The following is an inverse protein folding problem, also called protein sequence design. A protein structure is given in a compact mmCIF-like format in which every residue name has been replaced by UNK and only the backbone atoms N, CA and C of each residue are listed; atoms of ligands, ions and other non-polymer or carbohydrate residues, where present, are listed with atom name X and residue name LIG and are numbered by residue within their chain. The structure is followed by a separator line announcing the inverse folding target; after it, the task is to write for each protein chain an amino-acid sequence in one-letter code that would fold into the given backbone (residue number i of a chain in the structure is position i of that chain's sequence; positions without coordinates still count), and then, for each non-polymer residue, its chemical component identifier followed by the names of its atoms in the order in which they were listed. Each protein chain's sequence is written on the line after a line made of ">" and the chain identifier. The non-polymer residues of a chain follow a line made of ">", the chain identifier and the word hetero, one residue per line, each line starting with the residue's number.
data_IF_096974139756
#
_entry.id   IF_096974139756
#
_cell.length_a   1.000
_cell.length_b   1.000
_cell.length_c   1.000
_cell.angle_alpha   90.00
_cell.angle_beta   90.00
_cell.angle_gamma   90.00
#
_symmetry.space_group_name_H-M   'P 1'
#
loop_
_entity.id
_entity.type
_entity.pdbx_description
1 polymer ?
#
# COMPACT_ATOMS: atom_id res chain seq x y z
N UNK A 1 -13.45 23.71 -1.71
CA UNK A 1 -13.63 25.05 -0.95
C UNK A 1 -13.56 24.63 0.45
N UNK A 2 -13.79 23.92 1.24
CA UNK A 2 -13.78 23.78 2.86
C UNK A 2 -12.66 23.15 3.68
N UNK A 3 -11.50 22.80 2.35
CA UNK A 3 -10.70 21.98 2.67
C UNK A 3 -9.28 22.95 3.59
N UNK A 4 -9.19 24.05 3.86
CA UNK A 4 -8.55 24.78 4.26
C UNK A 4 -9.05 25.46 5.83
N UNK A 5 -10.39 25.11 5.66
CA UNK A 5 -11.08 25.60 7.23
C UNK A 5 -10.63 24.48 8.33
N UNK A 6 -10.46 22.85 8.02
CA UNK A 6 -10.20 22.10 8.54
C UNK A 6 -8.74 21.51 8.75
N UNK A 7 -7.88 21.64 7.76
CA UNK A 7 -6.42 21.42 7.25
C UNK A 7 -6.05 22.50 7.00
N UNK A 8 -4.92 22.49 7.81
CA UNK A 8 -3.37 23.14 7.45
C UNK A 8 -2.30 21.51 6.90
N UNK A 9 -1.79 22.47 5.50
CA UNK A 9 -1.24 21.80 4.92
C UNK A 9 0.23 22.50 4.77
N UNK A 10 1.31 21.29 5.14
CA UNK A 10 2.58 22.00 4.95
C UNK A 10 3.71 21.26 3.84
N UNK A 11 3.99 21.75 2.92
CA UNK A 11 4.74 21.46 1.67
C UNK A 11 6.00 20.51 2.12
N UNK A 12 7.04 21.40 3.11
CA UNK A 12 8.63 20.63 3.36
C UNK A 12 8.35 21.12 5.02
N UNK A 13 8.50 19.90 5.34
CA UNK A 13 8.20 18.32 4.75
C UNK A 13 6.56 18.21 5.03
N UNK A 14 6.38 17.58 3.98
CA UNK A 14 4.78 17.26 3.51
C UNK A 14 4.13 16.77 4.61
N UNK A 15 3.49 17.47 5.29
CA UNK A 15 2.08 17.12 6.46
C UNK A 15 1.34 17.52 6.19
N UNK A 16 0.11 17.10 6.36
CA UNK A 16 -1.40 17.39 6.63
C UNK A 16 -1.45 17.64 8.06
N UNK A 17 -2.42 18.36 8.97
CA UNK A 17 -2.68 18.79 10.16
C UNK A 17 -4.56 19.21 10.29
N UNK A 18 -4.87 17.90 11.14
CA UNK A 18 -6.36 18.59 11.31
C UNK A 18 -6.28 19.46 12.34
N UNK A 19 -7.20 20.67 11.79
CA UNK A 19 -6.76 21.87 12.86
C UNK A 19 -7.74 21.67 13.94
N UNK A 20 -9.32 20.96 13.89
CA UNK A 20 -10.05 20.09 15.07
C UNK A 20 -9.45 19.41 16.14
N UNK A 21 -8.44 18.35 15.64
CA UNK A 21 -8.35 17.34 16.79
C UNK A 21 -6.51 17.62 16.83
N UNK A 22 -5.76 18.05 16.09
CA UNK A 22 -4.65 18.25 16.32
C UNK A 22 -4.19 17.13 15.12
N UNK A 23 -4.71 15.71 14.85
CA UNK A 23 -4.23 14.58 14.05
C UNK A 23 -3.28 15.03 13.03
N UNK A 24 -2.29 14.38 12.93
CA UNK A 24 -1.14 14.57 11.55
C UNK A 24 -1.07 13.20 10.49
N UNK A 25 -0.72 13.91 9.31
CA UNK A 25 -0.57 12.67 8.23
C UNK A 25 0.52 13.45 8.03
N UNK A 26 1.65 12.82 7.99
CA UNK A 26 2.65 12.51 7.51
C UNK A 26 3.24 11.88 6.02
N UNK A 27 4.02 12.84 5.05
CA UNK A 27 4.05 11.82 3.80
C UNK A 27 5.70 11.42 4.13
N UNK A 28 6.10 10.31 3.81
CA UNK A 28 7.70 9.96 3.51
C UNK A 28 8.01 8.70 2.54
N UNK A 29 9.35 8.95 1.91
CA UNK A 29 9.80 8.38 1.08
C UNK A 29 10.47 7.04 1.89
N UNK A 30 10.91 5.98 1.10
CA UNK A 30 11.97 5.04 1.85
C UNK A 30 12.70 4.36 0.64
N UNK A 31 13.03 5.34 -0.52
CA UNK A 31 13.74 4.89 -1.74
C UNK A 31 15.21 4.38 -1.42
N UNK A 32 15.91 5.28 -0.66
CA UNK A 32 17.23 5.19 0.27
C UNK A 32 17.69 4.80 1.61
N UNK A 33 18.77 4.36 1.84
CA UNK A 33 18.80 4.21 3.25
C UNK A 33 19.05 5.48 3.93
N UNK A 34 19.06 6.31 3.36
CA UNK A 34 19.26 7.84 4.13
C UNK A 34 17.34 8.01 4.76
N UNK A 35 16.92 8.03 3.75
CA UNK A 35 15.17 8.13 3.70
C UNK A 35 14.68 7.13 5.22
N UNK A 36 15.36 5.80 4.60
CA UNK A 36 15.19 4.50 5.75
C UNK A 36 15.30 4.95 7.45
N UNK A 37 16.58 5.88 7.54
CA UNK A 37 16.73 6.15 8.57
C UNK A 37 16.13 7.19 9.19
N UNK A 38 15.61 8.32 8.82
CA UNK A 38 14.79 9.08 8.69
C UNK A 38 13.35 9.03 9.54
N UNK A 39 13.25 7.80 8.74
CA UNK A 39 11.54 7.30 9.20
C UNK A 39 12.01 6.61 10.71
N UNK A 40 12.84 6.03 10.69
CA UNK A 40 13.04 5.34 12.32
C UNK A 40 13.71 6.45 13.42
N UNK A 41 13.62 7.86 12.88
CA UNK A 41 13.96 9.54 14.32
C UNK A 41 12.94 9.80 13.62
N UNK A 42 11.76 9.25 13.37
CA UNK A 42 10.45 10.07 13.22
C UNK A 42 10.17 9.94 14.64
N UNK A 43 9.68 11.36 15.53
CA UNK A 43 9.37 11.25 16.75
C UNK A 43 8.20 12.08 16.70
N UNK A 44 7.09 11.49 17.42
CA UNK A 44 5.94 12.64 17.54
C UNK A 44 6.35 13.03 19.22
N UNK A 45 6.38 14.29 19.19
CA UNK A 45 5.95 15.14 20.85
C UNK A 45 4.94 15.27 21.71
N UNK A 46 3.50 14.69 20.69
CA UNK A 46 2.74 15.20 21.15
C UNK A 46 1.82 13.83 20.03
N UNK A 47 1.44 12.99 21.16
CA UNK A 47 0.58 11.67 20.41
C UNK A 47 1.54 10.22 20.01
N UNK A 48 0.55 9.38 19.03
CA UNK A 48 1.11 8.31 19.26
C UNK A 48 1.29 7.78 17.83
N UNK A 49 1.78 7.03 16.89
CA UNK A 49 1.95 6.71 16.02
C UNK A 49 0.71 5.44 15.65
N UNK A 50 -0.35 5.54 14.68
CA UNK A 50 -1.60 4.69 15.68
C UNK A 50 -1.69 3.55 13.85
N UNK A 51 -1.55 4.79 12.80
CA UNK A 51 -1.92 4.16 11.11
C UNK A 51 -0.38 4.43 10.20
N UNK A 52 -0.07 3.03 9.82
CA UNK A 52 0.62 3.54 8.69
C UNK A 52 -0.03 3.15 7.03
N UNK A 53 0.36 3.75 6.52
CA UNK A 53 0.04 3.51 5.14
C UNK A 53 0.92 3.50 4.06
N UNK A 54 1.02 2.16 3.67
CA UNK A 54 2.24 1.94 2.19
C UNK A 54 1.48 1.99 1.17
N UNK A 55 1.81 2.87 0.31
CA UNK A 55 1.48 2.99 -1.09
C UNK A 55 1.85 2.20 -2.27
N UNK A 56 1.91 1.87 -3.31
CA UNK A 56 2.83 1.04 -3.94
C UNK A 56 3.76 0.11 -2.98
N UNK A 57 3.12 -0.97 -2.24
CA UNK A 57 3.79 -1.51 -1.57
C UNK A 57 4.58 -2.60 -1.86
N UNK A 58 4.60 -3.24 -2.78
CA UNK A 58 5.58 -3.90 -3.95
C UNK A 58 7.01 -3.48 -4.23
N UNK A 59 7.11 -2.22 -3.81
CA UNK A 59 8.52 -1.56 -3.68
C UNK A 59 8.81 -2.04 -2.33
N UNK A 60 8.29 -1.65 -1.23
CA UNK A 60 8.75 -2.45 -0.10
C UNK A 60 9.47 -3.94 -0.18
N UNK A 61 10.53 -3.90 0.97
CA UNK A 61 11.34 -5.31 1.05
C UNK A 61 10.63 -5.67 2.83
N UNK A 62 10.45 -7.18 2.86
CA UNK A 62 9.71 -7.52 3.98
C UNK A 62 10.31 -6.96 5.27
N UNK A 63 12.12 -6.37 5.31
CA UNK A 63 12.02 -5.81 6.24
C UNK A 63 11.89 -4.34 6.34
N UNK A 64 11.90 -3.56 5.42
CA UNK A 64 11.11 -2.39 5.59
C UNK A 64 9.89 -2.59 6.23
N UNK A 65 8.68 -3.23 6.10
CA UNK A 65 7.25 -3.31 6.79
C UNK A 65 7.26 -3.87 8.33
N UNK A 66 8.34 -4.71 8.88
CA UNK A 66 9.15 -5.28 10.08
C UNK A 66 9.48 -3.63 10.95
N UNK A 67 10.20 -3.02 9.81
CA UNK A 67 10.88 -1.99 10.78
C UNK A 67 9.76 -1.10 10.72
N UNK A 68 8.87 -1.19 10.11
CA UNK A 68 7.75 0.09 10.60
C UNK A 68 6.71 -0.46 11.16
N UNK A 69 6.28 -1.87 11.88
CA UNK A 69 5.38 -2.59 12.47
C UNK A 69 6.24 -2.08 14.32
N UNK A 70 7.52 -2.06 13.82
CA UNK A 70 8.05 -2.21 15.37
C UNK A 70 7.97 -0.71 15.71
N UNK A 71 7.52 0.34 14.86
CA UNK A 71 7.20 1.54 15.20
C UNK A 71 5.61 1.69 16.09
N UNK A 72 4.65 1.01 15.49
CA UNK A 72 3.36 0.88 16.43
C UNK A 72 3.54 -0.01 17.47
N UNK A 73 3.94 1.09 18.88
CA UNK A 73 4.59 0.25 20.09
C UNK A 73 3.45 1.48 20.99
N UNK A 74 3.51 0.75 22.23
CA UNK A 74 2.71 1.07 23.43
C UNK A 74 1.18 0.98 23.58
N UNK A 75 0.93 1.97 24.90
CA UNK A 75 -0.29 1.20 24.93
C UNK A 75 -0.96 2.70 24.76
N UNK A 76 -1.85 2.49 23.50
CA UNK A 76 -3.18 3.65 22.69
C UNK A 76 -4.31 3.30 23.49
N UNK A 77 -5.19 2.53 23.93
CA UNK A 77 -6.23 2.29 24.81
C UNK A 77 -6.10 2.91 26.43
N UNK A 78 -4.76 3.31 26.86
CA UNK A 78 -4.53 4.34 27.71
C UNK A 78 -4.66 5.67 27.23
N UNK A 79 -4.34 6.10 25.95
CA UNK A 79 -4.67 6.82 25.66
C UNK A 79 -5.99 7.40 25.39
N UNK A 80 -6.97 6.27 24.49
CA UNK A 80 -8.59 6.21 24.11
C UNK A 80 -8.31 5.11 23.65
N UNK A 81 -9.55 4.46 24.53
CA UNK A 81 -10.23 3.32 23.90
C UNK A 81 -10.02 2.80 22.87
N UNK A 82 -10.83 3.60 22.05
CA UNK A 82 -10.69 3.44 20.49
C UNK A 82 -9.94 3.61 20.01
N UNK A 83 -8.59 3.92 20.08
CA UNK A 83 -7.45 3.65 19.27
C UNK A 83 -6.96 2.56 19.03
N UNK A 84 -6.71 1.88 17.90
CA UNK A 84 -5.72 1.14 17.72
C UNK A 84 -4.91 0.90 16.61
N UNK A 85 -3.70 -0.13 16.26
CA UNK A 85 -2.92 0.08 15.38
C UNK A 85 -3.73 -0.46 14.03
N UNK A 86 -2.80 -0.15 13.27
CA UNK A 86 -3.00 -0.63 11.58
C UNK A 86 -1.85 -0.06 10.55
N UNK A 87 -1.52 -0.99 9.82
CA UNK A 87 -0.70 -1.00 8.73
C UNK A 87 -1.63 -1.43 7.25
N UNK A 88 -1.63 -0.23 6.30
CA UNK A 88 -2.95 -0.72 5.14
C UNK A 88 -1.41 -0.88 4.16
N UNK A 89 -1.56 -1.76 3.48
CA UNK A 89 -0.78 -2.01 2.23
C UNK A 89 -1.56 -1.75 1.02
N UNK A 90 -1.57 -1.09 -0.22
CA UNK A 90 -2.07 -0.90 -1.26
C UNK A 90 -0.94 -1.31 -2.58
N UNK A 91 -1.57 -2.46 -3.33
CA UNK A 91 -0.67 -2.58 -4.50
C UNK A 91 -1.37 -3.35 -5.12
N UNK A 92 -0.58 -3.16 -6.68
CA UNK A 92 -1.05 -4.03 -8.03
C UNK A 92 -0.33 -5.44 -8.09
N UNK A 93 -0.74 -6.52 -7.88
CA UNK A 93 -0.60 -7.65 -7.92
C UNK A 93 0.92 -8.19 -9.20
N UNK A 94 1.87 -7.45 -9.03
CA UNK A 94 2.26 -7.79 -10.73
C UNK A 94 3.06 -9.02 -10.45
N UNK A 95 3.39 -9.69 -9.63
CA UNK A 95 4.01 -10.75 -9.65
C UNK A 95 3.77 -11.51 -8.66
N UNK A 96 4.28 -13.29 -9.40
CA UNK A 96 2.91 -14.18 -8.33
C UNK A 96 4.42 -14.88 -7.42
N UNK A 97 5.42 -14.52 -7.58
CA UNK A 97 7.11 -14.64 -6.40
C UNK A 97 7.20 -13.78 -5.48
N UNK A 98 6.42 -12.35 -5.62
CA UNK A 98 6.48 -11.29 -4.29
C UNK A 98 5.94 -11.63 -3.42
N UNK A 99 6.67 -11.15 -2.30
CA UNK A 99 6.90 -11.38 -0.89
C UNK A 99 5.26 -11.19 -0.41
N UNK A 100 4.69 -10.12 -0.56
CA UNK A 100 3.30 -10.00 -0.31
C UNK A 100 2.57 -11.23 -0.59
N UNK A 101 2.86 -11.73 -1.66
CA UNK A 101 2.31 -12.65 -2.15
C UNK A 101 1.93 -13.96 -1.05
N UNK A 102 3.60 -14.51 -0.99
CA UNK A 102 3.64 -15.23 0.11
C UNK A 102 3.02 -15.17 1.40
N UNK A 103 3.53 -14.04 2.11
CA UNK A 103 3.58 -13.70 3.30
C UNK A 103 2.12 -13.49 3.52
N UNK A 104 1.09 -12.88 2.91
CA UNK A 104 -0.78 -12.82 3.35
C UNK A 104 -1.30 -13.08 2.29
N UNK A 105 -0.97 -13.95 1.14
CA UNK A 105 -2.30 -14.69 0.55
C UNK A 105 -1.84 -16.22 0.32
N UNK A 106 -0.81 -17.33 0.66
CA UNK A 106 -0.34 -18.45 0.62
C UNK A 106 0.12 -18.88 1.92
N UNK A 107 0.32 -18.00 2.66
CA UNK A 107 0.29 -18.24 4.47
C UNK A 107 -1.15 -18.54 5.17
N UNK A 108 -1.08 -19.25 5.66
CA UNK A 108 -2.49 -19.65 7.06
C UNK A 108 -3.19 -18.05 7.27
N UNK A 109 -4.41 -18.04 6.52
CA UNK A 109 -5.43 -16.95 7.51
C UNK A 109 -4.70 -16.12 9.08
N UNK A 110 -3.95 -14.92 9.40
CA UNK A 110 -4.25 -14.71 10.57
C UNK A 110 -5.44 -13.84 10.83
N UNK A 111 -6.05 -13.95 12.11
CA UNK A 111 -7.18 -13.36 12.35
C UNK A 111 -7.00 -11.81 12.22
N UNK A 112 -5.26 -10.95 12.39
CA UNK A 112 -5.47 -9.88 12.48
C UNK A 112 -5.34 -9.20 10.64
N UNK A 113 -5.63 -10.28 9.93
CA UNK A 113 -5.09 -9.94 8.20
C UNK A 113 -6.58 -9.90 7.62
N UNK A 114 -6.95 -8.84 7.07
CA UNK A 114 -8.08 -8.54 6.00
C UNK A 114 -7.46 -8.36 4.70
N UNK A 115 -7.76 -8.60 4.14
CA UNK A 115 -7.32 -8.87 2.69
C UNK A 115 -8.67 -8.35 1.88
N UNK A 116 -8.75 -7.59 0.89
CA UNK A 116 -9.52 -6.73 0.06
C UNK A 116 -9.08 -6.77 -1.45
N UNK A 117 -9.44 -7.36 -2.44
CA UNK A 117 -9.16 -7.21 -3.80
C UNK A 117 -10.48 -6.72 -4.44
N UNK A 118 -9.91 -5.76 -4.95
CA UNK A 118 -10.58 -3.75 -5.94
C UNK A 118 -10.16 -4.36 -7.27
N UNK A 119 -11.35 -4.47 -8.44
CA UNK A 119 -11.35 -4.61 -9.42
C UNK A 119 -11.39 -3.22 -10.43
N UNK A 120 -10.92 -3.28 -11.56
CA UNK A 120 -11.38 -1.93 -12.65
C UNK A 120 -13.04 -1.89 -12.43
N UNK A 121 -14.02 -2.82 -13.05
CA UNK A 121 -14.58 -2.61 -13.06
C UNK A 121 -15.78 -2.11 -12.12
N UNK A 122 -15.42 -1.93 -10.44
CA UNK A 122 -16.02 -1.72 -9.34
C UNK A 122 -15.73 -0.06 -8.78
N UNK A 123 -15.05 0.68 -9.96
CA UNK A 123 -14.40 2.16 -10.11
C UNK A 123 -15.75 3.01 -10.80
N UNK A 124 -16.95 3.44 -10.30
CA UNK A 124 -17.95 4.18 -10.40
C UNK A 124 -17.16 5.48 -10.62
N UNK A 125 -16.16 5.76 -10.61
CA UNK A 125 -15.57 7.48 -10.94
C UNK A 125 -14.36 7.11 -12.57
N UNK A 126 -14.33 6.13 -13.18
CA UNK A 126 -13.58 5.54 -14.31
C UNK A 126 -14.05 6.39 -15.65
N UNK A 127 -13.48 7.39 -15.89
CA UNK A 127 -13.50 8.01 -17.21
C UNK A 127 -13.76 7.20 -18.11
N UNK A 128 -14.18 7.43 -19.42
CA UNK A 128 -14.94 6.61 -20.61
C UNK A 128 -13.92 6.60 -21.02
N UNK A 129 -12.89 7.20 -21.43
CA UNK A 129 -11.37 7.17 -22.11
C UNK A 129 -10.39 6.09 -21.90
N UNK A 130 -10.89 6.41 -20.53
CA UNK A 130 -9.77 5.23 -19.36
C UNK A 130 -10.39 3.80 -19.39
N UNK A 131 -11.70 3.55 -19.49
CA UNK A 131 -12.41 2.53 -19.71
C UNK A 131 -11.97 2.15 -21.41
N UNK A 132 -12.06 2.56 -22.21
CA UNK A 132 -12.15 2.19 -22.99
C UNK A 132 -10.26 1.66 -23.48
N UNK A 133 -9.35 2.41 -22.94
CA UNK A 133 -7.83 1.85 -22.96
C UNK A 133 -7.86 0.62 -21.96
N UNK A 134 -8.35 0.59 -21.03
CA UNK A 134 -8.34 -0.54 -20.31
C UNK A 134 -8.75 -2.28 -21.14
N UNK A 135 -10.15 -1.53 -21.65
CA UNK A 135 -10.74 -2.57 -22.61
C UNK A 135 -9.45 -3.15 -23.67
N UNK A 136 -9.21 -2.08 -24.85
CA UNK A 136 -8.15 -2.61 -25.05
C UNK A 136 -6.95 -3.25 -24.99
N UNK A 137 -6.80 -2.93 -23.58
CA UNK A 137 -5.18 -4.00 -22.88
C UNK A 137 -5.99 -5.25 -22.72
N UNK A 138 -6.84 -5.50 -22.69
CA UNK A 138 -7.36 -6.94 -22.75
C UNK A 138 -7.62 -7.84 -23.75
N UNK A 139 -6.78 -7.02 -24.94
CA UNK A 139 -6.58 -7.89 -26.34
C UNK A 139 -5.09 -7.66 -26.43
N UNK A 140 -4.49 -6.60 -26.28
CA UNK A 140 -3.18 -5.84 -26.77
C UNK A 140 -2.01 -6.44 -25.57
N UNK A 141 -2.18 -6.21 -24.23
CA UNK A 141 -1.61 -6.92 -23.29
C UNK A 141 -2.21 -7.66 -22.33
N UNK A 142 -3.11 -9.29 -22.43
CA UNK A 142 -3.95 -9.77 -21.47
C UNK A 142 -3.09 -9.84 -19.91
N UNK A 143 -1.95 -9.92 -19.65
CA UNK A 143 -1.33 -10.19 -18.89
C UNK A 143 -1.79 -8.59 -17.71
N UNK A 144 -1.06 -7.63 -18.32
CA UNK A 144 -1.37 -6.72 -17.98
C UNK A 144 -2.69 -6.21 -17.57
N UNK A 145 -3.93 -6.38 -18.03
CA UNK A 145 -5.17 -6.35 -18.24
C UNK A 145 -5.68 -7.53 -16.96
N UNK A 146 -5.26 -8.78 -16.85
CA UNK A 146 -5.18 -9.36 -15.53
C UNK A 146 -4.86 -8.70 -13.68
N UNK A 147 -3.85 -8.05 -14.29
CA UNK A 147 -3.13 -7.30 -13.02
C UNK A 147 -3.42 -5.93 -12.64
N UNK A 148 -3.94 -5.07 -13.95
CA UNK A 148 -4.04 -4.11 -13.17
C UNK A 148 -5.69 -3.58 -13.66
N UNK A 149 -6.22 -4.77 -14.34
CA UNK A 149 -7.97 -4.54 -14.48
C UNK A 149 -8.44 -5.52 -13.37
N UNK A 150 -8.23 -6.68 -13.18
CA UNK A 150 -8.41 -7.68 -12.31
C UNK A 150 -8.34 -7.85 -10.79
N UNK A 151 -6.67 -7.24 -10.83
CA UNK A 151 -6.56 -7.44 -9.85
C UNK A 151 -5.90 -9.06 -9.46
N UNK A 152 -5.33 -9.66 -10.48
CA UNK A 152 -4.82 -11.09 -10.36
C UNK A 152 -3.12 -10.81 -10.28
N UNK A 153 -2.76 -11.87 -9.84
CA UNK A 153 -0.92 -12.15 -9.57
C UNK A 153 -0.69 -12.08 -11.30
N UNK A 154 0.23 -11.36 -11.29
CA UNK A 154 1.34 -11.54 -12.89
C UNK A 154 2.05 -12.93 -12.70
N UNK A 155 2.23 -13.28 -14.09
CA UNK A 155 3.90 -14.25 -13.77
C UNK A 155 4.88 -13.71 -12.68
N UNK A 156 5.27 -15.25 -13.05
CA UNK A 156 6.39 -15.55 -12.13
C UNK A 156 7.60 -14.68 -12.51
N UNK A 157 8.75 -14.15 -11.75
CA UNK A 157 9.72 -12.69 -12.56
C UNK A 157 10.50 -13.50 -13.19
N UNK A 158 10.93 -13.78 -14.18
CA UNK A 158 12.20 -14.69 -14.52
C UNK A 158 12.03 -15.35 -15.34
N UNK A 159 10.55 -15.89 -16.13
CA UNK A 159 10.69 -16.52 -17.47
C UNK A 159 11.21 -16.16 -18.65
N UNK A 160 12.04 -16.17 -18.98
CA UNK A 160 12.77 -15.81 -20.30
C UNK A 160 11.88 -16.49 -21.58
N UNK A 161 11.11 -17.57 -21.25
CA UNK A 161 10.10 -18.26 -22.42
C UNK A 161 8.85 -18.28 -20.93
N UNK A 162 7.64 -17.87 -21.83
CA UNK A 162 6.35 -18.11 -21.18
C UNK A 162 5.78 -19.49 -21.76
N UNK A 163 5.67 -19.79 -23.30
CA UNK A 163 5.63 -21.16 -23.49
C UNK A 163 6.35 -21.96 -23.87
N UNK A 164 6.70 -22.61 -23.00
CA UNK A 164 7.57 -23.99 -23.64
C UNK A 164 7.12 -25.33 -23.20
N UNK A 165 7.08 -26.55 -23.98
CA UNK A 165 6.80 -27.88 -23.73
C UNK A 165 8.04 -28.72 -23.16
N UNK A 166 7.79 -29.53 -22.33
CA UNK A 166 8.83 -30.24 -22.71
C UNK A 166 8.73 -31.34 -23.48
N UNK A 167 9.05 -31.74 -24.15
CA UNK A 167 8.62 -33.08 -25.39
C UNK A 167 9.15 -34.04 -24.98
N UNK A 168 8.77 -35.07 -25.10
CA UNK A 168 9.00 -36.81 -24.38
C UNK A 168 10.24 -37.14 -25.14
#
# INVERSE_FOLDING_TARGET
>A
EDADRYWRIRQEPMELECLVTGARIVFRGMKDDTQREKLKSVSFPEGKLCFIWLEEATEFTPGDLEVLDDRLRGDLRAVNPALYYQITLTFNPVSADHWLRKRFFDAPADGDVFLSRTVFGQNRFVGVEYARRMERRRETDPEGYRVYALGEWGGSDGLVLTDWEVAP
#
